data_IF_131972606299
#
_entry.id   IF_131972606299
#
_cell.length_a   1.000
_cell.length_b   1.000
_cell.length_c   1.000
_cell.angle_alpha   90.00
_cell.angle_beta   90.00
_cell.angle_gamma   90.00
#
_symmetry.space_group_name_H-M   'P 1'
#
loop_
_entity.id
_entity.type
_entity.pdbx_description
1 polymer ?
#
# COMPACT_ATOMS: atom_id res chain seq x y z
N UNK A 1 -19.63 -35.93 -21.23
CA UNK A 1 -18.97 -35.49 -19.83
C UNK A 1 -17.92 -36.74 -19.95
N UNK A 2 -16.73 -36.69 -21.06
CA UNK A 2 -15.83 -37.86 -21.10
C UNK A 2 -14.76 -37.42 -19.67
N UNK A 3 -14.71 -38.82 -19.03
CA UNK A 3 -13.72 -38.12 -17.49
C UNK A 3 -12.51 -38.10 -17.90
N UNK A 4 -12.03 -36.78 -18.86
CA UNK A 4 -11.08 -36.73 -18.59
C UNK A 4 -10.61 -35.83 -17.49
N UNK A 5 -9.56 -35.65 -16.56
CA UNK A 5 -9.44 -34.92 -15.67
C UNK A 5 -8.87 -33.63 -16.64
N UNK A 6 -9.46 -32.69 -15.76
CA UNK A 6 -8.73 -30.92 -16.10
C UNK A 6 -7.56 -31.20 -16.32
N UNK A 7 -6.28 -31.57 -15.70
CA UNK A 7 -4.84 -31.60 -15.88
C UNK A 7 -3.86 -32.28 -16.62
N UNK A 8 -5.20 -33.52 -17.42
CA UNK A 8 -4.81 -34.01 -18.59
C UNK A 8 -5.40 -33.02 -20.06
N UNK A 9 -5.72 -32.40 -20.43
CA UNK A 9 -6.40 -31.34 -20.97
C UNK A 9 -5.13 -30.16 -21.38
N UNK A 10 -4.85 -30.19 -22.85
CA UNK A 10 -3.93 -28.89 -23.72
C UNK A 10 -4.25 -27.90 -22.67
N UNK A 11 -2.83 -26.82 -22.31
CA UNK A 11 -3.13 -25.86 -21.97
C UNK A 11 -3.95 -24.67 -22.43
N UNK A 12 -4.13 -24.93 -23.66
CA UNK A 12 -5.19 -23.77 -24.73
C UNK A 12 -6.47 -24.17 -24.22
N UNK A 13 -7.17 -26.10 -23.67
CA UNK A 13 -8.16 -26.09 -23.56
C UNK A 13 -8.53 -25.40 -21.81
N UNK A 14 -7.19 -26.11 -21.39
CA UNK A 14 -7.60 -25.61 -19.39
C UNK A 14 -7.88 -24.14 -19.70
N UNK A 15 -7.28 -23.15 -20.63
CA UNK A 15 -7.26 -21.70 -20.91
C UNK A 15 -8.80 -21.59 -20.37
N UNK A 16 -9.52 -22.15 -22.20
CA UNK A 16 -10.62 -22.07 -22.60
C UNK A 16 -11.94 -22.74 -21.33
N UNK A 17 -11.60 -23.62 -20.42
CA UNK A 17 -12.42 -23.89 -19.73
C UNK A 17 -12.85 -23.07 -18.25
N UNK A 18 -11.13 -22.63 -17.87
CA UNK A 18 -10.82 -21.76 -16.96
C UNK A 18 -12.08 -20.17 -16.90
N UNK A 19 -11.53 -20.07 -18.43
CA UNK A 19 -12.37 -18.65 -19.30
C UNK A 19 -14.16 -18.47 -18.88
N UNK A 20 -14.37 -19.70 -19.46
CA UNK A 20 -16.01 -20.27 -19.76
C UNK A 20 -16.38 -19.98 -18.13
N UNK A 21 -16.02 -20.88 -17.22
CA UNK A 21 -16.02 -20.67 -15.93
C UNK A 21 -16.07 -19.60 -15.24
N UNK A 22 -15.30 -19.16 -15.77
CA UNK A 22 -15.20 -17.66 -14.64
C UNK A 22 -16.28 -16.33 -15.46
N UNK A 23 -15.93 -16.41 -16.83
CA UNK A 23 -17.42 -15.75 -17.55
C UNK A 23 -19.13 -16.11 -17.31
N UNK A 24 -19.15 -17.22 -16.96
CA UNK A 24 -20.67 -17.69 -16.48
C UNK A 24 -20.73 -17.16 -14.76
N UNK A 25 -19.80 -17.33 -13.61
CA UNK A 25 -20.06 -16.95 -12.70
C UNK A 25 -19.92 -15.25 -12.51
N UNK A 26 -19.15 -14.88 -13.52
CA UNK A 26 -19.33 -13.36 -13.44
C UNK A 26 -20.30 -12.64 -13.94
N UNK A 27 -20.99 -13.37 -14.82
CA UNK A 27 -22.27 -12.64 -15.50
C UNK A 27 -23.45 -13.31 -14.67
N UNK A 28 -23.43 -14.17 -13.88
CA UNK A 28 -24.39 -14.89 -13.01
C UNK A 28 -24.23 -13.49 -11.34
N UNK A 29 -23.23 -13.36 -11.23
CA UNK A 29 -23.05 -12.28 -10.02
C UNK A 29 -23.68 -10.85 -10.62
N UNK A 30 -23.16 -10.56 -11.62
CA UNK A 30 -23.60 -9.22 -12.22
C UNK A 30 -24.90 -9.38 -12.24
N UNK A 31 -25.58 -10.08 -12.56
CA UNK A 31 -26.91 -10.16 -12.59
C UNK A 31 -27.31 -10.19 -10.87
N UNK A 32 -26.99 -10.95 -10.21
CA UNK A 32 -27.52 -10.90 -8.59
C UNK A 32 -27.33 -9.46 -8.31
N UNK A 33 -25.98 -8.59 -8.26
CA UNK A 33 -25.72 -7.53 -7.69
C UNK A 33 -26.53 -6.17 -8.33
N UNK A 34 -26.91 -6.36 -9.89
CA UNK A 34 -27.99 -6.15 -10.26
C UNK A 34 -29.39 -5.70 -9.83
N UNK A 35 -29.33 -7.23 -9.49
CA UNK A 35 -31.24 -6.98 -8.81
C UNK A 35 -31.59 -6.57 -7.04
N UNK A 36 -29.70 -6.86 -6.60
CA UNK A 36 -29.82 -6.43 -5.14
C UNK A 36 -29.88 -4.99 -4.98
N UNK A 37 -28.90 -4.28 -6.09
CA UNK A 37 -29.54 -2.84 -6.00
C UNK A 37 -30.77 -2.18 -6.47
N UNK A 38 -30.97 -2.79 -7.74
CA UNK A 38 -32.79 -2.45 -7.61
C UNK A 38 -33.89 -2.86 -6.43
N UNK A 39 -33.66 -3.83 -5.68
CA UNK A 39 -34.17 -3.87 -4.51
C UNK A 39 -33.83 -2.82 -3.49
N UNK A 40 -32.23 -2.92 -3.12
CA UNK A 40 -31.65 -2.01 -1.78
C UNK A 40 -30.66 -1.22 -2.14
N UNK A 41 -30.52 -0.49 -2.89
CA UNK A 41 -29.34 0.66 -3.03
C UNK A 41 -28.29 0.63 -1.93
N UNK A 42 -28.90 1.13 -0.76
CA UNK A 42 -28.13 1.45 0.10
C UNK A 42 -27.53 0.28 1.23
N UNK A 43 -28.09 -0.91 1.03
CA UNK A 43 -27.58 -1.82 1.75
C UNK A 43 -26.73 -2.65 0.72
N UNK A 44 -26.70 -2.96 -0.31
CA UNK A 44 -25.55 -3.26 -1.40
C UNK A 44 -24.44 -2.00 -1.42
N UNK A 45 -24.17 -0.88 -1.47
CA UNK A 45 -23.25 0.09 -0.83
C UNK A 45 -22.45 0.14 0.72
N UNK A 46 -23.52 0.05 1.38
CA UNK A 46 -22.42 -0.25 2.66
C UNK A 46 -22.42 -1.53 2.85
N UNK A 47 -22.70 -2.54 2.51
CA UNK A 47 -21.83 -3.92 2.35
C UNK A 47 -20.60 -3.78 1.71
N UNK A 48 -20.39 -3.30 0.71
CA UNK A 48 -19.62 -3.51 -0.47
C UNK A 48 -18.29 -2.08 0.39
N UNK A 49 -18.96 -1.32 0.78
CA UNK A 49 -17.67 -0.36 1.35
C UNK A 49 -17.73 -0.65 3.05
N UNK A 50 -18.19 -1.22 3.82
CA UNK A 50 -17.49 -2.08 4.49
C UNK A 50 -16.65 -3.12 4.29
N UNK A 51 -16.69 -4.11 3.66
CA UNK A 51 -16.22 -5.41 3.03
C UNK A 51 -14.58 -4.50 2.60
N UNK A 52 -14.64 -3.73 1.15
CA UNK A 52 -13.49 -3.39 0.47
C UNK A 52 -12.87 -2.24 1.03
N UNK A 53 -13.62 -1.03 1.55
CA UNK A 53 -13.17 0.39 1.70
C UNK A 53 -12.24 0.43 2.94
N UNK A 54 -13.27 -0.10 4.12
CA UNK A 54 -12.36 -0.38 5.48
C UNK A 54 -11.55 -1.21 5.66
N UNK A 55 -11.27 -2.35 4.94
CA UNK A 55 -10.42 -3.15 5.36
C UNK A 55 -9.35 -2.83 4.14
N UNK A 56 -9.36 -2.27 2.98
CA UNK A 56 -8.27 -1.94 2.22
C UNK A 56 -8.12 -0.72 2.43
N UNK A 57 -8.20 0.12 3.93
CA UNK A 57 -8.38 1.24 4.16
C UNK A 57 -6.43 1.85 4.56
N UNK A 58 -5.94 0.66 5.24
CA UNK A 58 -4.65 0.74 5.26
C UNK A 58 -3.74 0.58 4.13
N UNK A 59 -4.41 -0.09 3.19
CA UNK A 59 -3.36 -0.28 1.94
C UNK A 59 -3.33 1.40 0.91
N UNK A 60 -5.04 2.09 1.12
CA UNK A 60 -5.12 3.22 1.06
C UNK A 60 -4.11 4.69 1.39
N UNK A 61 -3.79 4.43 2.90
CA UNK A 61 -2.63 4.74 3.51
C UNK A 61 -1.83 4.83 3.03
N UNK A 62 -1.04 3.25 3.37
CA UNK A 62 0.06 3.15 2.80
C UNK A 62 0.41 3.75 1.82
N UNK A 63 -0.29 3.10 0.70
CA UNK A 63 0.23 3.72 -1.16
C UNK A 63 -0.28 5.48 -0.80
N UNK A 64 -0.85 6.15 -0.46
CA UNK A 64 -0.63 7.66 -0.40
C UNK A 64 0.47 7.84 0.34
N UNK A 65 0.92 7.40 1.60
CA UNK A 65 2.19 7.96 2.00
C UNK A 65 3.68 7.73 1.14
N UNK A 66 3.46 6.28 0.88
CA UNK A 66 4.95 5.97 0.12
C UNK A 66 5.15 6.19 -1.18
N UNK A 67 4.18 7.57 -1.67
CA UNK A 67 4.09 8.06 -3.01
C UNK A 67 4.19 9.44 -2.34
N UNK A 68 4.07 10.03 -1.35
CA UNK A 68 4.53 11.11 -0.96
C UNK A 68 6.14 11.33 -0.28
N UNK A 69 6.20 10.22 0.38
CA UNK A 69 7.55 10.40 0.75
C UNK A 69 8.54 10.27 -0.81
N UNK A 70 8.22 9.43 -2.00
CA UNK A 70 8.80 9.26 -3.31
C UNK A 70 8.51 10.33 -4.04
N UNK A 71 7.83 11.56 -3.49
CA UNK A 71 8.21 12.78 -4.19
C UNK A 71 8.53 13.95 -3.82
N UNK A 72 9.05 13.77 -2.57
CA UNK A 72 9.47 14.65 -1.65
C UNK A 72 10.92 14.58 -1.58
N UNK A 73 11.98 13.27 -2.38
CA UNK A 73 13.06 13.03 -2.29
C UNK A 73 13.17 14.37 -3.83
N UNK A 74 12.94 14.10 -4.56
CA UNK A 74 13.34 15.02 -5.26
C UNK A 74 13.09 16.51 -5.55
N UNK A 75 12.18 16.56 -4.86
CA UNK A 75 11.92 18.18 -4.05
C UNK A 75 13.53 18.54 -3.60
N UNK A 76 14.05 17.86 -2.44
CA UNK A 76 15.52 17.78 -1.99
C UNK A 76 16.30 18.09 -3.21
N UNK A 77 16.51 17.23 -3.93
CA UNK A 77 17.09 17.66 -5.11
C UNK A 77 17.12 19.09 -5.91
N UNK A 78 16.16 19.41 -6.30
CA UNK A 78 15.66 20.42 -6.88
C UNK A 78 15.55 21.89 -6.44
N UNK A 79 15.79 22.05 -5.52
CA UNK A 79 15.23 23.31 -4.66
C UNK A 79 16.12 24.54 -5.33
N UNK A 80 16.30 24.29 -6.80
CA UNK A 80 16.56 25.52 -7.05
C UNK A 80 15.26 26.35 -7.74
N UNK A 81 14.49 25.66 -7.57
CA UNK A 81 12.75 26.63 -7.98
C UNK A 81 12.73 27.47 -6.90
N UNK A 82 12.66 28.06 -7.25
CA UNK A 82 12.56 30.17 -6.48
C UNK A 82 11.01 29.75 -6.10
N UNK A 83 10.58 29.48 -4.76
CA UNK A 83 8.85 30.03 -4.57
C UNK A 83 8.26 30.82 -5.26
N UNK A 84 7.59 30.96 -5.97
CA UNK A 84 6.75 32.39 -6.49
C UNK A 84 6.31 33.09 -5.15
N UNK A 85 6.91 34.23 -5.47
CA UNK A 85 7.18 35.43 -4.21
C UNK A 85 8.55 35.41 -3.74
N UNK A 86 9.47 34.74 -3.41
CA UNK A 86 10.86 34.72 -2.50
C UNK A 86 11.38 35.62 -3.90
N UNK A 87 12.32 36.64 -3.39
CA UNK A 87 13.61 37.34 -3.83
C UNK A 87 14.38 35.87 -4.10
N UNK A 88 15.11 36.42 -5.54
CA UNK A 88 16.37 35.19 -5.67
C UNK A 88 16.96 35.21 -4.56
N UNK A 89 17.11 34.24 -3.99
CA UNK A 89 18.33 33.47 -3.08
C UNK A 89 18.76 32.30 -4.16
N UNK A 90 20.16 32.58 -4.14
CA UNK A 90 20.78 31.77 -4.91
C UNK A 90 20.79 30.74 -4.13
N UNK A 91 20.55 29.52 -5.26
CA UNK A 91 20.32 28.20 -4.97
C UNK A 91 21.22 27.31 -3.99
N UNK A 92 22.48 27.83 -4.37
CA UNK A 92 23.57 27.55 -3.78
C UNK A 92 23.72 27.77 -2.33
N UNK A 93 22.80 28.59 -1.49
CA UNK A 93 22.82 29.06 -0.26
C UNK A 93 21.70 28.21 0.46
N UNK A 94 21.53 27.04 -0.15
CA UNK A 94 20.19 26.14 0.55
C UNK A 94 20.89 24.95 1.21
N UNK A 95 20.91 24.89 2.54
CA UNK A 95 21.13 23.91 3.41
C UNK A 95 21.33 22.24 2.50
N UNK A 96 19.94 22.23 2.07
CA UNK A 96 19.38 20.98 1.52
C UNK A 96 20.22 20.85 -0.38
N UNK A 97 20.55 21.87 -0.76
CA UNK A 97 21.44 22.01 -2.11
C UNK A 97 22.49 21.74 -2.16
N UNK A 98 23.20 22.35 -0.89
CA UNK A 98 24.70 21.88 -0.79
C UNK A 98 24.84 20.56 -0.09
N UNK A 99 24.08 19.51 0.81
CA UNK A 99 23.62 18.18 1.29
C UNK A 99 23.37 17.37 -0.22
N UNK A 100 22.27 17.50 -1.17
CA UNK A 100 21.82 16.33 -1.71
C UNK A 100 22.18 17.04 -3.04
N UNK A 101 22.88 18.14 -3.51
CA UNK A 101 23.42 18.07 -5.07
C UNK A 101 24.97 18.20 -5.00
N UNK A 102 25.50 19.30 -4.07
CA UNK A 102 27.09 19.24 -4.02
C UNK A 102 27.43 18.21 -2.75
N UNK A 103 26.75 17.32 -2.32
CA UNK A 103 27.56 16.75 -1.58
C UNK A 103 28.59 16.89 -0.56
N UNK A 104 28.73 18.27 -0.03
CA UNK A 104 29.57 19.16 0.85
C UNK A 104 29.36 18.95 1.87
N UNK A 105 28.30 18.68 2.55
CA UNK A 105 27.78 18.62 3.89
C UNK A 105 27.30 17.65 4.80
N UNK A 106 26.75 16.43 3.83
CA UNK A 106 26.35 15.14 4.26
C UNK A 106 27.55 14.11 3.72
N UNK A 107 27.07 13.02 4.44
CA UNK A 107 27.70 11.80 4.09
C UNK A 107 27.06 11.18 2.87
N UNK A 108 28.21 10.85 1.84
CA UNK A 108 27.16 10.03 0.58
C UNK A 108 26.89 8.67 1.40
N UNK A 109 27.32 7.96 2.40
CA UNK A 109 26.74 6.80 2.59
C UNK A 109 25.23 6.76 3.10
N UNK A 110 25.13 8.00 4.19
CA UNK A 110 23.51 7.93 4.83
C UNK A 110 22.68 8.34 3.86
N UNK A 111 23.30 9.35 2.56
CA UNK A 111 22.13 9.76 1.62
C UNK A 111 21.70 8.17 1.11
N UNK A 112 22.91 7.42 0.47
CA UNK A 112 22.30 6.58 -0.47
C UNK A 112 21.78 5.19 1.13
N UNK A 113 21.79 5.30 2.13
CA UNK A 113 21.31 4.05 2.75
C UNK A 113 19.89 4.95 2.84
N UNK A 114 19.28 6.21 2.29
CA UNK A 114 18.12 6.95 2.10
C UNK A 114 17.11 6.06 1.62
N UNK A 115 18.00 5.59 0.22
CA UNK A 115 17.37 4.73 -0.51
C UNK A 115 17.00 3.09 -0.28
N UNK A 116 17.93 2.57 0.57
CA UNK A 116 17.89 1.23 1.19
C UNK A 116 17.25 1.01 1.88
N UNK A 117 17.07 1.79 2.59
CA UNK A 117 16.18 1.89 4.71
C UNK A 117 14.80 1.45 4.29
N UNK A 118 14.53 1.74 4.03
CA UNK A 118 13.03 2.08 3.33
C UNK A 118 12.53 0.69 2.86
N UNK A 119 13.54 -0.15 1.76
CA UNK A 119 13.33 -1.32 1.04
C UNK A 119 13.53 -2.72 2.23
N UNK A 120 14.78 -2.10 3.48
CA UNK A 120 15.27 -3.28 4.04
C UNK A 120 14.04 -3.13 5.38
N UNK A 121 13.13 -2.32 5.29
CA UNK A 121 12.45 -2.01 6.75
C UNK A 121 10.84 -2.66 6.17
N UNK A 122 10.50 -2.28 4.93
CA UNK A 122 9.47 -3.47 4.05
C UNK A 122 9.96 -4.87 4.13
N UNK A 123 10.91 -5.30 3.73
CA UNK A 123 11.18 -6.84 3.58
C UNK A 123 11.31 -7.09 5.39
N UNK A 124 11.93 -6.38 5.95
CA UNK A 124 11.84 -6.89 7.53
C UNK A 124 10.74 -7.09 8.10
N UNK A 125 9.94 -5.77 7.81
CA UNK A 125 8.34 -5.76 8.24
C UNK A 125 7.50 -6.75 7.76
N UNK A 126 7.51 -7.39 6.35
CA UNK A 126 6.97 -8.72 6.04
C UNK A 126 7.37 -9.56 6.51
N UNK A 127 8.89 -10.24 6.94
CA UNK A 127 9.00 -11.20 7.76
C UNK A 127 8.55 -10.91 9.51
N UNK A 128 8.85 -10.35 9.98
CA UNK A 128 8.25 -10.01 11.07
C UNK A 128 6.84 -10.14 12.20
N UNK A 129 6.15 -9.34 11.17
CA UNK A 129 4.98 -9.22 11.35
C UNK A 129 3.71 -10.43 10.78
N UNK A 130 4.54 -11.12 9.58
CA UNK A 130 3.97 -11.91 9.04
C UNK A 130 4.04 -13.27 10.21
N UNK A 131 5.14 -13.48 10.59
CA UNK A 131 5.33 -14.45 11.95
C UNK A 131 4.85 -14.15 13.05
N UNK A 132 4.08 -13.07 13.74
CA UNK A 132 3.55 -12.48 14.37
C UNK A 132 2.22 -12.69 14.10
N UNK A 133 2.04 -12.34 13.18
CA UNK A 133 0.47 -12.77 12.62
C UNK A 133 -0.07 -14.13 13.19
N UNK A 134 0.60 -14.99 12.37
CA UNK A 134 0.48 -16.53 12.65
C UNK A 134 0.77 -16.82 13.97
N UNK A 135 1.25 -16.23 14.90
CA UNK A 135 1.59 -16.91 16.78
C UNK A 135 0.93 -16.10 17.63
N UNK A 136 0.70 -15.15 17.53
CA UNK A 136 0.07 -14.07 18.30
C UNK A 136 -1.68 -13.54 17.86
N UNK A 137 -1.68 -13.49 16.86
CA UNK A 137 -2.73 -13.73 16.21
C UNK A 137 -3.08 -12.53 15.07
N UNK A 138 -4.20 -12.67 14.08
CA UNK A 138 -3.89 -11.77 12.92
C UNK A 138 -4.23 -10.11 13.44
N UNK A 139 -5.49 -10.41 14.64
CA UNK A 139 -5.47 -9.14 15.34
C UNK A 139 -4.82 -8.35 15.77
N UNK A 140 -4.00 -8.95 16.26
CA UNK A 140 -3.00 -8.35 16.69
C UNK A 140 -1.91 -7.39 15.99
N UNK A 141 -1.29 -8.36 15.05
CA UNK A 141 -0.11 -8.17 14.35
C UNK A 141 -1.03 -7.05 13.20
N UNK A 142 -2.43 -6.67 13.39
CA UNK A 142 -3.09 -5.81 12.35
C UNK A 142 -2.75 -4.26 13.17
N UNK A 143 -3.04 -4.44 14.46
CA UNK A 143 -3.15 -3.30 15.39
C UNK A 143 -1.94 -2.69 15.52
N UNK A 144 -0.68 -3.98 16.04
CA UNK A 144 1.02 -3.26 16.06
C UNK A 144 1.44 -2.86 14.59
N UNK A 145 1.17 -3.52 13.55
CA UNK A 145 1.05 -2.65 12.23
C UNK A 145 0.65 -1.15 11.78
N UNK A 146 -0.22 -1.27 12.26
CA UNK A 146 -0.89 0.37 12.15
C UNK A 146 -0.22 1.17 13.23
N UNK A 147 -0.14 0.43 13.98
CA UNK A 147 1.07 1.54 14.99
C UNK A 147 2.72 1.84 14.46
N UNK A 148 3.05 0.89 14.41
CA UNK A 148 4.35 0.82 13.64
C UNK A 148 4.14 2.25 12.83
N UNK A 149 3.58 1.83 11.56
CA UNK A 149 3.34 3.01 10.44
C UNK A 149 2.69 4.71 11.05
N UNK A 150 2.10 4.05 12.16
CA UNK A 150 1.51 5.76 12.62
C UNK A 150 2.71 6.72 13.22
N UNK A 151 3.12 5.13 13.92
CA UNK A 151 4.92 6.12 14.55
C UNK A 151 5.71 6.50 13.85
N UNK A 152 6.27 5.80 12.45
CA UNK A 152 7.03 6.11 11.15
C UNK A 152 6.84 7.42 10.56
N UNK A 153 5.26 7.59 10.41
CA UNK A 153 4.44 8.88 9.95
C UNK A 153 4.66 9.86 10.73
N UNK A 154 4.59 9.86 12.11
CA UNK A 154 5.21 11.01 12.42
C UNK A 154 6.30 11.53 13.00
N UNK A 155 7.23 10.18 12.95
CA UNK A 155 8.88 10.50 12.99
C UNK A 155 9.17 11.45 11.46
N UNK A 156 8.43 10.72 10.46
CA UNK A 156 8.75 11.72 9.35
C UNK A 156 8.20 12.99 9.17
N UNK A 157 7.16 13.63 9.87
CA UNK A 157 6.84 14.57 10.06
C UNK A 157 7.48 15.60 11.35
N UNK A 158 7.78 15.11 12.30
CA UNK A 158 8.40 15.98 13.43
C UNK A 158 10.38 15.85 13.50
N UNK A 159 10.73 15.23 12.19
CA UNK A 159 12.08 15.17 12.11
C UNK A 159 12.62 16.44 12.82
N UNK A 160 13.67 16.57 13.83
CA UNK A 160 14.45 17.24 13.92
C UNK A 160 16.41 17.47 13.95
N UNK A 161 16.93 17.95 13.43
CA UNK A 161 18.59 17.78 13.32
C UNK A 161 19.22 19.08 13.82
N UNK A 162 20.01 19.29 14.35
CA UNK A 162 20.70 20.56 14.82
C UNK A 162 21.77 20.89 13.51
N UNK A 163 22.36 19.48 12.94
CA UNK A 163 22.98 19.35 11.97
C UNK A 163 22.17 18.79 10.40
N UNK A 164 22.65 19.66 9.56
CA UNK A 164 22.48 18.91 8.42
C UNK A 164 22.17 17.40 8.25
N UNK A 165 23.63 16.45 8.33
CA UNK A 165 23.77 15.46 8.65
C UNK A 165 23.03 14.48 9.75
N UNK A 166 22.72 14.83 10.64
CA UNK A 166 21.90 14.53 11.90
C UNK A 166 20.50 14.48 11.33
N UNK A 167 20.06 15.63 10.46
CA UNK A 167 18.64 15.35 10.10
C UNK A 167 18.51 14.03 9.71
N UNK A 168 19.58 14.10 8.07
CA UNK A 168 19.66 12.50 6.85
C UNK A 168 19.39 11.46 7.52
N UNK A 169 20.41 11.79 8.59
CA UNK A 169 20.47 10.15 9.55
C UNK A 169 19.09 10.05 10.41
N UNK A 170 18.41 10.92 10.76
CA UNK A 170 17.41 10.88 11.37
C UNK A 170 15.95 10.47 10.63
N UNK A 171 16.10 11.60 9.18
CA UNK A 171 15.12 10.73 8.08
C UNK A 171 15.22 8.80 7.69
N UNK A 172 16.71 8.70 7.22
CA UNK A 172 17.03 7.68 7.05
C UNK A 172 16.29 6.51 7.74
N UNK A 173 16.31 6.81 9.37
CA UNK A 173 15.79 5.89 10.47
C UNK A 173 14.01 5.91 10.35
N UNK A 174 14.05 6.84 10.17
CA UNK A 174 12.21 7.10 10.46
C UNK A 174 11.75 6.37 8.80
N UNK A 175 12.64 6.15 7.98
CA UNK A 175 11.77 5.62 7.26
C UNK A 175 12.44 4.15 6.98
N UNK A 176 13.01 3.43 7.74
CA UNK A 176 12.86 2.36 8.38
C UNK A 176 11.86 1.53 9.10
N UNK A 177 12.09 2.93 9.81
CA UNK A 177 10.64 2.34 11.15
C UNK A 177 9.39 2.51 10.23
N UNK A 178 9.17 3.19 9.47
CA UNK A 178 8.03 3.46 8.44
C UNK A 178 7.63 2.41 7.46
N UNK A 179 8.94 1.85 6.89
CA UNK A 179 9.28 0.61 6.09
C UNK A 179 8.89 -0.92 6.56
N UNK A 180 8.95 -0.89 8.01
CA UNK A 180 8.38 -2.02 8.58
C UNK A 180 6.79 -2.27 9.24
N UNK A 181 6.34 -1.05 8.75
CA UNK A 181 4.77 -0.86 9.04
C UNK A 181 4.62 -0.89 8.02
N UNK A 182 4.71 -0.64 6.59
CA UNK A 182 4.38 -0.71 5.19
C UNK A 182 4.56 -2.39 4.85
N UNK A 183 5.52 -2.97 5.31
CA UNK A 183 6.24 -4.33 4.95
C UNK A 183 4.99 -5.08 5.74
N UNK A 184 4.49 -4.70 7.06
CA UNK A 184 3.57 -5.69 7.48
C UNK A 184 2.04 -5.27 7.30
N UNK A 185 1.90 -4.53 6.07
CA UNK A 185 0.51 -4.16 6.29
C UNK A 185 -0.10 -5.84 4.95
N UNK A 186 0.99 -5.76 4.04
CA UNK A 186 0.87 -6.53 2.92
C UNK A 186 0.38 -8.18 3.32
N UNK A 187 1.02 -8.77 4.22
CA UNK A 187 0.87 -10.00 4.57
C UNK A 187 -0.48 -10.14 5.63
N UNK A 188 -0.93 -9.19 6.18
CA UNK A 188 -1.92 -8.96 6.93
C UNK A 188 -3.29 -8.51 6.39
N UNK A 189 -3.54 -7.96 5.50
CA UNK A 189 -4.29 -7.35 4.67
C UNK A 189 -4.66 -8.74 3.43
N UNK A 190 -3.48 -9.05 3.03
CA UNK A 190 -4.35 -10.29 1.92
C UNK A 190 -4.69 -11.02 2.43
N UNK A 191 -4.04 -11.86 4.31
CA UNK A 191 -4.69 -12.73 4.34
C UNK A 191 -6.23 -12.57 5.09
N UNK A 192 -6.36 -11.45 5.40
CA UNK A 192 -7.71 -11.12 6.14
C UNK A 192 -8.72 -10.88 4.96
N UNK A 193 -8.60 -10.45 4.05
CA UNK A 193 -9.18 -10.47 2.47
C UNK A 193 -9.74 -11.35 1.80
N UNK A 194 -8.70 -12.93 2.30
CA UNK A 194 -9.01 -14.28 2.14
C UNK A 194 -9.83 -14.84 2.62
N UNK A 195 -9.62 -14.68 3.99
CA UNK A 195 -10.83 -15.00 5.66
C UNK A 195 -11.61 -14.30 5.89
N UNK A 196 -12.07 -12.88 5.47
CA UNK A 196 -12.84 -11.91 5.45
C UNK A 196 -14.39 -11.92 5.44
N UNK A 197 -14.64 -12.59 5.08
CA UNK A 197 -16.05 -13.59 4.82
C UNK A 197 -16.91 -14.24 4.71
N UNK A 198 -16.48 -15.03 5.65
CA UNK A 198 -16.82 -16.29 6.71
C UNK A 198 -18.16 -16.11 6.83
N UNK A 199 -18.84 -14.41 7.34
CA UNK A 199 -19.62 -14.30 8.30
C UNK A 199 -21.43 -13.87 7.87
N UNK A 200 -21.57 -13.79 6.71
CA UNK A 200 -23.32 -13.00 6.40
C UNK A 200 -23.43 -13.99 5.23
N UNK A 201 -23.62 -14.03 3.88
CA UNK A 201 -23.91 -14.14 2.94
C UNK A 201 -23.55 -15.35 2.03
N UNK A 202 -22.16 -16.02 2.23
CA UNK A 202 -21.30 -17.10 1.47
C UNK A 202 -21.83 -18.63 1.72
N UNK A 203 -22.40 -19.50 1.14
CA UNK A 203 -22.07 -20.66 1.19
C UNK A 203 -20.62 -21.04 0.96
N UNK A 204 -20.39 -22.12 1.87
CA UNK A 204 -18.79 -22.43 1.72
C UNK A 204 -17.88 -22.25 0.29
N UNK A 205 -18.58 -22.62 -0.62
CA UNK A 205 -18.11 -23.10 -2.04
C UNK A 205 -18.20 -22.03 -2.91
N UNK A 206 -18.67 -20.96 -2.10
CA UNK A 206 -18.68 -19.23 -3.21
C UNK A 206 -17.14 -18.55 -2.42
N UNK A 207 -17.08 -19.21 -1.21
CA UNK A 207 -16.15 -18.51 -0.52
C UNK A 207 -14.78 -18.75 -1.12
N UNK A 208 -14.96 -19.81 -1.50
CA UNK A 208 -13.04 -20.36 -2.11
C UNK A 208 -13.14 -19.51 -3.56
N UNK A 209 -13.76 -19.49 -4.09
CA UNK A 209 -13.73 -18.54 -5.84
C UNK A 209 -13.60 -16.91 -5.70
N UNK A 210 -14.05 -16.63 -4.63
CA UNK A 210 -13.86 -15.15 -4.43
C UNK A 210 -13.17 -14.39 -3.83
N UNK A 211 -12.16 -15.51 -3.25
CA UNK A 211 -10.20 -15.10 -2.42
C UNK A 211 -9.88 -14.54 -3.37
N UNK A 212 -9.33 -14.43 -4.50
CA UNK A 212 -8.18 -13.42 -5.28
C UNK A 212 -9.38 -12.28 -5.67
N UNK A 213 -10.32 -12.23 -5.85
CA UNK A 213 -10.84 -11.12 -6.24
C UNK A 213 -10.96 -10.16 -4.93
N UNK A 214 -11.25 -10.97 -3.92
CA UNK A 214 -11.19 -9.87 -2.58
C UNK A 214 -10.01 -9.51 -2.25
N UNK A 215 -8.70 -10.29 -2.12
CA UNK A 215 -7.15 -9.64 -2.76
C UNK A 215 -6.87 -8.75 -3.22
N UNK A 216 -7.24 -8.71 -4.66
CA UNK A 216 -7.34 -7.61 -5.80
C UNK A 216 -8.02 -6.31 -5.06
N UNK A 217 -8.98 -6.57 -4.89
CA UNK A 217 -9.91 -5.22 -4.58
C UNK A 217 -8.87 -4.62 -3.14
N UNK A 218 -8.80 -5.09 -2.31
CA UNK A 218 -7.95 -4.66 -1.24
C UNK A 218 -6.90 -4.00 -1.61
N UNK A 219 -5.79 -4.76 -2.64
CA UNK A 219 -4.99 -4.00 -3.08
C UNK A 219 -5.32 -2.87 -4.45
N UNK A 220 -6.30 -3.05 -4.46
CA UNK A 220 -6.59 -1.97 -5.57
C UNK A 220 -6.70 -0.34 -4.60
N UNK A 221 -6.94 -0.80 -3.36
CA UNK A 221 -7.20 0.54 -2.29
C UNK A 221 -6.05 1.53 -2.47
N UNK A 222 -4.38 0.53 -2.57
CA UNK A 222 -3.27 0.97 -2.34
C UNK A 222 -3.14 2.10 -3.74
N UNK A 223 -3.66 1.77 -4.90
CA UNK A 223 -3.70 2.45 -6.45
C UNK A 223 -4.14 3.67 -6.17
N UNK A 224 -5.84 3.53 -5.14
CA UNK A 224 -6.35 4.55 -5.24
C UNK A 224 -5.48 5.80 -4.44
N UNK A 225 -4.77 5.77 -3.27
CA UNK A 225 -3.96 6.09 -2.07
C UNK A 225 -3.12 7.10 -3.08
N UNK A 226 -2.20 6.23 -4.08
CA UNK A 226 -1.08 6.35 -4.87
C UNK A 226 -1.93 7.91 -5.73
N UNK A 227 -2.87 7.43 -6.81
CA UNK A 227 -3.67 8.46 -7.71
C UNK A 227 -4.08 9.36 -6.51
N UNK A 228 -4.88 9.32 -5.99
CA UNK A 228 -4.79 10.79 -4.53
C UNK A 228 -3.44 11.50 -4.07
N UNK A 229 -2.51 10.80 -3.89
CA UNK A 229 -1.29 11.49 -4.08
C UNK A 229 -1.10 12.47 -5.13
N UNK A 230 -1.46 11.83 -5.99
CA UNK A 230 -0.69 12.43 -7.28
C UNK A 230 -1.51 14.05 -8.08
N UNK A 231 -3.12 13.68 -7.83
CA UNK A 231 -4.02 14.66 -7.40
C UNK A 231 -3.98 15.73 -6.41
N UNK A 232 -3.80 15.56 -5.59
CA UNK A 232 -3.16 17.06 -4.78
C UNK A 232 -1.88 17.46 -4.68
N UNK A 233 -0.78 16.51 -5.36
CA UNK A 233 0.49 17.30 -5.86
C UNK A 233 0.05 18.27 -6.52
N UNK A 234 -0.47 17.96 -8.15
CA UNK A 234 -1.11 19.00 -9.15
C UNK A 234 -2.14 20.21 -8.72
N UNK A 235 -2.72 19.80 -7.69
CA UNK A 235 -3.64 20.86 -7.32
C UNK A 235 -2.49 21.88 -6.37
N UNK A 236 -1.76 21.35 -5.68
CA UNK A 236 -0.72 22.36 -4.87
C UNK A 236 0.58 23.25 -5.67
#
# INVERSE_FOLDING_TARGET
ENGTYWADLPVGERFRFVNRQSNSICREELCHIGRMIKKDPLSVVSSYFGTYVVNGMGMFVEGYTLFSVGNIKPLFQNTDAALPGQPNVPAKTSKFYQCWKEKSICDEDWQSAIDYLEIVGIITGQILVGVEGDWVGRKFGMVQDALIMTLGSVMLTCMWGITMNGWVICYAWSLFIYGIGVGGEYPMTSTRAMEGNSNRFASITGDRLHRGRNVLLAFLMQGWGQFFNQVILIIL
#
